data_IF_420405162328
#
_entry.id   IF_420405162328
#
_cell.length_a   1.000
_cell.length_b   1.000
_cell.length_c   1.000
_cell.angle_alpha   90.00
_cell.angle_beta   90.00
_cell.angle_gamma   90.00
#
_symmetry.space_group_name_H-M   'P 1'
#
loop_
_entity.id
_entity.type
_entity.pdbx_description
1 polymer ?
#
# COMPACT_ATOMS: atom_id res chain seq x y z
N UNK A 1 7.95 4.63 -7.68
CA UNK A 1 9.49 4.49 -6.74
C UNK A 1 9.12 6.08 -6.27
N UNK A 2 9.96 7.15 -7.53
CA UNK A 2 10.11 8.75 -6.76
C UNK A 2 8.58 8.70 -6.15
N UNK A 3 7.44 8.88 -6.32
CA UNK A 3 6.14 9.42 -5.47
C UNK A 3 6.48 9.06 -3.95
N UNK A 4 7.35 7.84 -3.75
CA UNK A 4 7.08 7.13 -2.17
C UNK A 4 8.66 7.78 -1.47
N UNK A 5 10.11 7.79 -2.48
CA UNK A 5 10.90 8.07 -1.79
C UNK A 5 11.07 9.83 -1.40
N UNK A 6 9.68 10.84 -2.01
CA UNK A 6 10.09 12.33 -1.81
C UNK A 6 9.58 12.12 -0.61
N UNK A 7 8.11 11.58 0.25
CA UNK A 7 7.72 11.88 1.36
C UNK A 7 8.63 11.19 2.67
N UNK A 8 9.44 9.60 2.33
CA UNK A 8 10.48 9.61 3.23
C UNK A 8 11.37 10.22 3.16
N UNK A 9 11.99 11.12 2.43
CA UNK A 9 13.21 12.46 2.49
C UNK A 9 12.61 13.72 2.78
N UNK A 10 11.37 14.24 2.86
CA UNK A 10 10.87 14.83 3.99
C UNK A 10 10.69 14.49 5.21
N UNK A 11 10.78 13.81 5.80
CA UNK A 11 10.12 12.92 6.79
C UNK A 11 9.26 12.73 7.39
N UNK A 12 8.23 12.22 6.27
CA UNK A 12 7.34 10.57 6.67
C UNK A 12 7.38 9.38 7.14
N UNK A 13 8.19 9.64 8.57
CA UNK A 13 9.19 7.82 9.10
C UNK A 13 8.12 7.08 8.65
N UNK A 14 6.80 7.09 9.56
CA UNK A 14 5.88 6.32 9.66
C UNK A 14 4.93 5.68 8.68
N UNK A 15 4.91 4.44 7.93
CA UNK A 15 4.01 4.44 7.23
C UNK A 15 2.45 3.83 8.20
N UNK A 16 1.42 4.43 8.85
CA UNK A 16 0.55 3.97 10.01
C UNK A 16 -0.49 2.73 8.76
N UNK A 17 -0.97 3.22 7.63
CA UNK A 17 -1.67 1.88 6.98
C UNK A 17 -1.41 2.38 5.80
N UNK A 18 -1.58 0.77 5.10
CA UNK A 18 -1.28 0.50 3.75
C UNK A 18 -2.82 0.01 3.83
N UNK A 19 -3.92 0.41 2.81
CA UNK A 19 -4.83 -0.10 1.95
C UNK A 19 -5.13 -0.19 0.96
N UNK A 20 -6.23 -0.86 0.55
CA UNK A 20 -7.21 -0.72 -0.33
C UNK A 20 -8.49 -0.94 -0.69
N UNK A 21 -9.39 -0.63 -1.82
CA UNK A 21 -10.11 -0.38 -2.26
C UNK A 21 -10.63 -0.57 -3.44
N UNK A 22 -11.93 -0.97 -3.69
CA UNK A 22 -12.25 -0.70 -5.10
C UNK A 22 -13.90 0.30 -5.02
N UNK A 23 -13.13 1.22 -6.43
CA UNK A 23 -14.18 2.74 -6.07
C UNK A 23 -15.42 2.19 -6.83
N UNK A 24 -15.61 1.59 -7.59
CA UNK A 24 -17.09 0.97 -8.26
C UNK A 24 -17.05 -0.23 -8.72
N UNK A 25 -18.23 -0.51 -8.77
CA UNK A 25 -18.59 -2.41 -9.27
C UNK A 25 -17.85 -1.97 -10.93
N UNK A 26 -17.18 -2.63 -11.06
CA UNK A 26 -16.28 -2.61 -12.73
C UNK A 26 -15.13 -1.22 -12.84
N UNK A 27 -15.14 -0.69 -11.63
CA UNK A 27 -14.27 0.87 -11.73
C UNK A 27 -12.58 0.38 -11.47
N UNK A 28 -12.20 1.47 -10.93
CA UNK A 28 -10.54 0.91 -10.52
C UNK A 28 -10.11 0.77 -9.08
N UNK A 29 -9.40 -0.18 -8.93
CA UNK A 29 -9.04 -0.24 -7.73
C UNK A 29 -8.22 0.85 -6.71
N UNK A 30 -8.11 1.05 -5.73
CA UNK A 30 -7.10 2.11 -5.25
C UNK A 30 -6.18 1.83 -4.38
N UNK A 31 -4.89 1.79 -4.49
CA UNK A 31 -3.87 1.89 -3.23
C UNK A 31 -4.30 2.87 -2.33
N UNK A 32 -4.12 2.76 -1.26
CA UNK A 32 -3.89 3.69 -0.18
C UNK A 32 -2.74 4.21 1.02
N UNK A 33 -2.31 4.75 1.19
CA UNK A 33 -1.22 4.80 1.73
C UNK A 33 -1.45 6.22 2.64
N UNK A 34 -1.29 6.00 4.35
CA UNK A 34 -1.59 6.97 5.27
C UNK A 34 -0.01 6.58 5.68
N UNK A 35 0.65 7.86 5.48
CA UNK A 35 1.92 8.08 5.99
C UNK A 35 1.39 9.76 7.07
N UNK A 36 2.43 9.02 8.47
CA UNK A 36 2.42 9.86 9.57
C UNK A 36 4.26 10.62 9.42
N UNK A 37 3.95 11.95 9.70
CA UNK A 37 5.86 12.34 10.42
C UNK A 37 5.29 11.80 11.91
N UNK A 38 6.31 10.91 12.35
CA UNK A 38 6.51 10.66 13.83
C UNK A 38 7.37 11.73 14.05
N UNK A 39 7.35 12.83 14.90
CA UNK A 39 8.36 13.35 16.02
C UNK A 39 8.37 13.30 17.44
N UNK A 40 9.44 13.77 18.01
CA UNK A 40 9.29 13.22 19.50
C UNK A 40 8.60 14.46 20.39
N UNK A 41 7.63 15.16 19.79
CA UNK A 41 7.17 16.05 20.07
C UNK A 41 5.18 15.78 19.52
N UNK A 42 4.06 15.47 20.08
CA UNK A 42 3.23 14.85 19.23
C UNK A 42 2.50 15.86 18.85
N UNK A 43 2.60 17.06 19.25
CA UNK A 43 1.81 18.25 18.82
C UNK A 43 1.67 18.71 17.31
N UNK A 44 2.30 18.23 16.90
CA UNK A 44 3.17 19.08 15.67
C UNK A 44 2.96 17.57 14.43
N UNK A 45 2.47 16.75 14.44
CA UNK A 45 2.62 15.65 13.77
C UNK A 45 2.11 15.43 12.52
N UNK A 46 2.68 15.78 10.99
CA UNK A 46 1.22 15.87 9.90
C UNK A 46 1.33 14.39 9.38
N UNK A 47 0.13 14.43 8.71
CA UNK A 47 -0.44 13.30 8.32
C UNK A 47 -0.84 13.55 6.21
N UNK A 48 -0.15 12.58 5.73
CA UNK A 48 -0.45 12.25 4.34
C UNK A 48 -1.06 11.50 4.10
N UNK A 49 -2.28 11.26 3.15
CA UNK A 49 -2.91 10.37 2.34
C UNK A 49 -2.81 10.37 1.12
N UNK A 50 -1.77 9.37 0.49
CA UNK A 50 -2.09 9.35 -0.90
C UNK A 50 -2.33 7.77 -1.63
N UNK A 51 -3.32 8.47 -2.40
CA UNK A 51 -4.36 7.37 -3.12
C UNK A 51 -3.25 7.49 -4.73
N UNK A 52 -4.05 6.05 -5.10
CA UNK A 52 -3.13 5.62 -6.16
C UNK A 52 -4.22 4.88 -7.04
N UNK A 53 -5.07 5.39 -7.98
CA UNK A 53 -5.72 4.59 -8.58
C UNK A 53 -5.13 3.46 -9.78
N UNK A 54 -5.55 2.68 -9.74
CA UNK A 54 -4.74 1.11 -10.27
C UNK A 54 -5.96 0.93 -11.07
N UNK A 55 -5.92 0.04 -12.42
CA UNK A 55 -6.87 -0.49 -13.57
C UNK A 55 -6.88 -1.92 -13.41
N UNK A 56 -8.03 -2.28 -13.13
CA UNK A 56 -8.63 -3.35 -13.17
C UNK A 56 -7.44 -4.38 -13.84
N UNK A 57 -7.77 -4.18 -15.16
CA UNK A 57 -7.11 -5.24 -16.35
C UNK A 57 -5.34 -5.56 -16.03
N UNK A 58 -4.83 -4.67 -15.64
CA UNK A 58 -3.40 -4.98 -14.93
C UNK A 58 -3.16 -4.45 -13.80
N UNK A 59 -3.76 -4.63 -12.33
CA UNK A 59 -3.51 -3.95 -11.33
C UNK A 59 -2.34 -3.97 -11.01
N UNK A 60 -0.37 -3.58 -11.57
CA UNK A 60 0.74 -3.35 -10.98
C UNK A 60 0.83 -2.47 -10.38
N UNK A 61 1.36 -1.80 -9.09
CA UNK A 61 1.83 -1.01 -8.72
C UNK A 61 3.23 -1.28 -7.99
N UNK A 62 4.37 -0.39 -8.19
CA UNK A 62 5.82 -0.74 -7.19
C UNK A 62 5.02 -0.46 -5.64
N UNK A 63 6.04 -1.55 -4.87
CA UNK A 63 5.83 -2.11 -4.12
C UNK A 63 6.26 -0.98 -2.77
N UNK A 64 6.04 -0.46 -1.80
CA UNK A 64 6.59 0.38 -0.36
C UNK A 64 7.81 -0.25 0.32
N UNK A 65 7.81 -1.64 0.49
CA UNK A 65 8.39 -2.11 1.48
C UNK A 65 10.02 -1.89 1.73
N UNK A 66 10.67 -1.46 0.02
CA UNK A 66 11.96 -0.81 0.35
C UNK A 66 11.98 0.35 1.40
N UNK A 67 10.90 1.24 1.58
CA UNK A 67 10.90 2.45 2.05
C UNK A 67 10.65 2.13 3.55
N UNK A 68 9.17 1.70 3.62
CA UNK A 68 8.36 1.49 5.01
C UNK A 68 8.34 0.11 4.99
N UNK A 69 9.06 -0.62 6.27
CA UNK A 69 9.20 -1.94 5.90
C UNK A 69 7.92 -2.96 6.68
N UNK A 70 7.11 -1.95 7.15
CA UNK A 70 5.39 -2.06 7.59
C UNK A 70 4.64 -2.42 6.84
N UNK A 71 4.52 -2.20 5.30
CA UNK A 71 3.89 -2.56 4.13
C UNK A 71 3.66 -3.82 3.93
N UNK A 72 4.44 -4.49 4.39
CA UNK A 72 4.50 -6.09 4.22
C UNK A 72 3.44 -7.18 4.57
N UNK A 73 2.80 -6.90 5.18
CA UNK A 73 1.81 -7.35 5.36
C UNK A 73 0.46 -6.91 4.71
N UNK A 74 0.57 -5.43 4.50
CA UNK A 74 -0.70 -4.86 4.15
C UNK A 74 -0.70 -4.84 3.13
N UNK A 75 0.38 -4.44 2.27
CA UNK A 75 0.58 -4.98 1.06
C UNK A 75 0.15 -6.32 0.03
N UNK A 76 0.49 -7.24 1.08
CA UNK A 76 0.25 -8.80 0.89
C UNK A 76 -1.41 -8.88 0.64
N UNK A 77 -1.92 -8.50 2.02
CA UNK A 77 -3.45 -8.26 2.22
C UNK A 77 -4.42 -7.44 1.34
N UNK A 78 -4.16 -6.93 0.48
CA UNK A 78 -4.28 -6.03 -0.29
C UNK A 78 -4.25 -6.88 -2.08
N UNK A 79 -2.92 -7.41 -2.21
CA UNK A 79 -2.90 -8.75 -3.12
C UNK A 79 -3.97 -9.99 -2.68
N UNK A 80 -4.61 -10.22 -1.62
CA UNK A 80 -5.05 -11.13 -1.10
C UNK A 80 -5.99 -11.23 -1.48
N UNK A 81 -6.99 -9.67 -1.02
CA UNK A 81 -8.15 -9.27 -0.82
C UNK A 81 -8.49 -8.67 -2.63
N UNK A 82 -7.80 -8.54 -3.03
CA UNK A 82 -8.30 -7.58 -4.77
C UNK A 82 -7.25 -7.68 -5.99
N UNK A 83 -6.56 -8.64 -5.50
CA UNK A 83 -5.64 -8.99 -6.87
C UNK A 83 -4.66 -7.85 -7.06
N UNK A 84 -4.49 -6.82 -6.26
CA UNK A 84 -3.43 -5.81 -6.55
C UNK A 84 -1.95 -6.28 -6.49
N UNK A 85 -1.10 -6.24 -7.45
CA UNK A 85 0.34 -6.93 -7.61
C UNK A 85 1.35 -5.76 -7.73
N UNK A 86 1.88 -5.96 -6.18
CA UNK A 86 3.08 -4.70 -5.70
C UNK A 86 4.21 -5.31 -6.17
N UNK A 87 5.22 -5.06 -7.25
CA UNK A 87 5.87 -4.96 -8.01
C UNK A 87 7.14 -4.70 -6.72
N UNK A 88 7.80 -5.91 -7.04
CA UNK A 88 9.58 -5.43 -6.05
C UNK A 88 9.38 -6.40 -4.75
N UNK A 89 7.70 -6.33 -4.23
CA UNK A 89 7.78 -7.05 -2.68
C UNK A 89 8.31 -8.69 -2.77
N UNK A 90 9.28 -8.70 -1.72
CA UNK A 90 10.68 -9.57 -1.50
C UNK A 90 9.00 -10.66 -1.15
N UNK A 91 8.25 -11.04 -0.79
CA UNK A 91 7.15 -12.34 -0.18
C UNK A 91 5.86 -12.29 -0.83
N UNK A 92 5.20 -11.49 -2.01
CA UNK A 92 3.79 -11.16 -2.42
C UNK A 92 3.10 -13.10 -2.57
N UNK A 93 2.65 -13.35 -1.85
CA UNK A 93 1.87 -14.64 -1.03
C UNK A 93 0.93 -14.14 -0.31
N UNK A 94 -0.39 -15.15 -0.68
CA UNK A 94 -1.59 -14.62 0.16
C UNK A 94 -1.57 -15.20 2.11
N UNK A 95 -2.18 -14.64 2.54
CA UNK A 95 -1.86 -14.59 3.78
C UNK A 95 -3.33 -14.58 5.03
N UNK A 96 -4.29 -14.29 4.15
CA UNK A 96 -5.63 -14.60 4.91
C UNK A 96 -6.58 -15.17 4.22
N UNK A 97 -6.29 -15.88 2.89
CA UNK A 97 -7.05 -17.08 2.35
C UNK A 97 -6.55 -18.03 1.92
N UNK A 98 -7.32 -19.40 2.27
CA UNK A 98 -6.51 -20.70 1.66
C UNK A 98 -5.89 -20.56 0.47
N UNK A 99 -4.76 -21.34 0.13
CA UNK A 99 -3.88 -21.41 -1.05
C UNK A 99 -4.19 -21.98 -2.16
N UNK A 100 -5.15 -22.69 -1.81
CA UNK A 100 -6.49 -23.45 -2.78
C UNK A 100 -7.62 -22.44 -3.52
N UNK A 101 -7.01 -20.96 -2.66
CA UNK A 101 -8.27 -20.35 -3.43
C UNK A 101 -8.14 -19.86 -4.91
N UNK A 102 -9.70 -19.64 -5.57
CA UNK A 102 -8.77 -19.07 -7.05
C UNK A 102 -10.05 -17.68 -6.93
N UNK A 103 -9.25 -16.88 -7.13
CA UNK A 103 -9.90 -15.02 -7.91
C UNK A 103 -9.30 -14.64 -6.14
N UNK A 104 -10.33 -13.68 -6.58
CA UNK A 104 -10.04 -12.41 -5.55
C UNK A 104 -11.50 -11.29 -5.42
#
# INVERSE_FOLDING_TARGET
LSVAVAPYAYGFNYLRSQCAYDSAPGGSLVSVYHLTQVRDQPDQSEEVCTKIFVPRKDPKIPSVYWVWKSSDLQERESYDMLGIIYEGHPHLRRILMPDSWIGW
#
